data_IF_210378085609
#
_entry.id   IF_210378085609
#
_cell.length_a   1.000
_cell.length_b   1.000
_cell.length_c   1.000
_cell.angle_alpha   90.00
_cell.angle_beta   90.00
_cell.angle_gamma   90.00
#
_symmetry.space_group_name_H-M   'P 1'
#
loop_
_entity.id
_entity.type
_entity.pdbx_description
1 polymer ?
#
# COMPACT_ATOMS: atom_id res chain seq x y z
N UNK A 1 22.25 -37.63 -5.55
CA UNK A 1 21.86 -36.58 -6.12
C UNK A 1 20.41 -36.27 -5.87
N UNK A 2 19.97 -35.22 -5.05
CA UNK A 2 18.72 -35.09 -4.48
C UNK A 2 17.91 -33.86 -4.93
N UNK A 3 16.63 -34.30 -5.62
CA UNK A 3 15.62 -33.36 -5.51
C UNK A 3 15.58 -31.96 -6.09
N UNK A 4 14.99 -32.14 -7.07
CA UNK A 4 13.88 -30.86 -7.11
C UNK A 4 13.54 -29.76 -6.34
N UNK A 5 15.03 -28.64 -6.00
CA UNK A 5 14.40 -27.26 -6.11
C UNK A 5 13.61 -26.84 -7.17
N UNK A 6 12.35 -26.98 -7.37
CA UNK A 6 11.19 -25.92 -7.38
C UNK A 6 11.71 -24.58 -7.05
N UNK A 7 12.42 -23.79 -6.74
CA UNK A 7 12.71 -22.76 -6.55
C UNK A 7 11.64 -21.75 -6.45
N UNK A 8 10.66 -22.45 -5.48
CA UNK A 8 9.71 -21.42 -5.05
C UNK A 8 10.49 -20.12 -4.65
N UNK A 9 10.36 -19.63 -5.81
CA UNK A 9 10.87 -17.75 -5.68
C UNK A 9 9.84 -17.31 -4.24
N UNK A 10 9.78 -17.20 -3.32
CA UNK A 10 9.23 -16.92 -2.25
C UNK A 10 9.07 -15.36 -2.94
N UNK A 11 8.09 -14.52 -3.15
CA UNK A 11 8.36 -13.46 -3.89
C UNK A 11 8.81 -12.34 -3.34
N UNK A 12 9.73 -11.96 -3.66
CA UNK A 12 10.73 -10.62 -3.07
C UNK A 12 10.17 -9.68 -2.34
N UNK A 13 9.84 -10.05 -0.74
CA UNK A 13 9.58 -9.24 -0.15
C UNK A 13 8.17 -8.82 -0.45
N UNK A 14 6.94 -9.55 -1.15
CA UNK A 14 5.50 -9.14 -1.68
C UNK A 14 5.13 -8.40 -0.68
N UNK A 15 3.67 -7.37 -1.21
CA UNK A 15 3.20 -6.77 0.17
C UNK A 15 1.66 -8.11 1.01
N UNK A 16 1.91 -8.09 1.97
CA UNK A 16 0.62 -8.79 2.48
C UNK A 16 -0.49 -8.53 3.30
N UNK A 17 0.02 -7.48 3.69
CA UNK A 17 -1.27 -6.33 4.77
C UNK A 17 -0.76 -4.89 4.69
N UNK A 18 -2.01 -3.89 4.64
CA UNK A 18 -1.88 -2.82 4.85
C UNK A 18 -2.43 -2.27 5.94
N UNK A 19 -2.30 -1.55 7.07
CA UNK A 19 -2.66 -0.72 7.99
C UNK A 19 -2.81 0.65 8.26
N UNK A 20 -3.63 1.56 8.13
CA UNK A 20 -4.83 0.35 9.02
C UNK A 20 -5.25 0.54 8.40
N UNK A 21 -6.09 -1.23 7.73
CA UNK A 21 -7.08 -1.27 7.27
C UNK A 21 -8.54 -0.56 7.48
N UNK A 22 -9.20 0.21 8.06
CA UNK A 22 -9.92 1.62 8.69
C UNK A 22 -9.33 2.08 8.89
N UNK A 23 -9.40 3.72 8.20
CA UNK A 23 -8.92 5.23 8.81
C UNK A 23 -10.28 5.85 8.77
N UNK A 24 -10.85 6.67 9.88
CA UNK A 24 -11.67 7.79 9.77
C UNK A 24 -10.71 8.94 10.14
N UNK A 25 -10.43 9.85 9.40
CA UNK A 25 -9.43 10.83 9.32
C UNK A 25 -10.62 12.08 8.84
N UNK A 26 -10.11 13.49 9.14
CA UNK A 26 -10.85 14.41 9.33
C UNK A 26 -10.21 15.33 7.73
N UNK A 27 -11.43 15.93 7.21
CA UNK A 27 -11.20 17.17 6.19
C UNK A 27 -9.83 17.69 6.67
N UNK A 28 -8.94 17.75 5.28
CA UNK A 28 -7.47 18.60 5.12
C UNK A 28 -6.48 17.31 5.94
N UNK A 29 -6.98 16.09 6.34
CA UNK A 29 -5.78 15.37 7.39
C UNK A 29 -5.17 14.79 6.58
N UNK A 30 -4.02 14.70 7.31
CA UNK A 30 -3.11 13.09 6.44
C UNK A 30 -3.41 12.19 7.05
N UNK A 31 -3.79 11.48 5.99
CA UNK A 31 -3.72 9.65 6.01
C UNK A 31 -2.68 9.40 6.10
N UNK A 32 -2.22 8.30 6.86
CA UNK A 32 -0.50 7.74 7.23
C UNK A 32 -0.85 5.93 6.75
N UNK A 33 0.04 5.62 6.16
CA UNK A 33 -0.61 3.90 5.89
C UNK A 33 0.58 3.31 6.00
N UNK A 34 0.71 1.98 6.31
CA UNK A 34 1.77 0.90 6.44
C UNK A 34 1.61 0.12 5.80
N UNK A 35 2.70 -0.31 4.94
CA UNK A 35 2.05 -1.96 3.76
C UNK A 35 3.67 -2.35 4.72
N UNK A 36 3.17 -3.45 4.88
CA UNK A 36 3.80 -5.08 5.50
C UNK A 36 4.12 -5.80 4.59
N UNK A 37 5.65 -6.07 4.20
CA UNK A 37 5.75 -7.09 3.03
C UNK A 37 6.01 -8.41 3.96
N UNK A 38 5.65 -9.60 3.34
CA UNK A 38 6.30 -11.00 3.81
C UNK A 38 7.58 -11.51 4.44
N UNK A 39 8.18 -10.37 3.45
CA UNK A 39 9.55 -10.54 4.24
C UNK A 39 10.61 -9.51 3.55
N UNK A 40 11.98 -9.20 4.10
CA UNK A 40 12.21 -7.70 3.66
C UNK A 40 12.90 -7.79 2.14
N UNK A 41 12.59 -7.26 1.59
CA UNK A 41 13.40 -7.21 0.20
C UNK A 41 14.71 -7.27 -0.12
N UNK A 42 15.26 -8.45 -0.47
CA UNK A 42 16.14 -8.69 -1.51
C UNK A 42 16.66 -7.66 -2.98
N UNK A 43 16.17 -6.89 -3.38
CA UNK A 43 16.20 -6.17 -3.91
C UNK A 43 15.52 -5.07 -4.50
N UNK A 44 16.37 -3.91 -4.82
CA UNK A 44 15.26 -2.72 -5.02
C UNK A 44 13.96 -3.22 -5.42
N UNK A 45 12.59 -2.43 -5.57
CA UNK A 45 10.85 -2.41 -5.86
C UNK A 45 10.73 -0.92 -5.78
N UNK A 46 9.60 -1.01 -6.53
CA UNK A 46 8.93 -0.14 -6.93
C UNK A 46 7.31 -0.43 -6.09
N UNK A 47 7.11 0.26 -5.45
CA UNK A 47 5.39 0.11 -4.76
C UNK A 47 5.09 1.25 -5.00
N UNK A 48 3.49 1.01 -5.96
CA UNK A 48 2.86 1.57 -6.32
C UNK A 48 1.13 1.71 -5.75
N UNK A 49 1.34 2.76 -5.11
CA UNK A 49 -0.35 3.49 -4.08
C UNK A 49 -0.95 3.59 -5.17
N UNK A 50 -2.27 3.40 -5.40
CA UNK A 50 -3.06 3.93 -6.51
C UNK A 50 -4.51 3.97 -5.24
N UNK A 51 -5.19 5.57 -5.54
CA UNK A 51 -6.71 5.73 -4.86
C UNK A 51 -7.59 5.25 -5.76
N UNK A 52 -8.53 4.40 -5.04
CA UNK A 52 -9.78 3.90 -6.14
C UNK A 52 -10.14 5.68 -6.29
N UNK A 53 -11.30 5.83 -7.48
CA UNK A 53 -11.86 6.78 -7.52
C UNK A 53 -13.27 6.40 -6.71
N UNK A 54 -13.74 6.59 -6.02
CA UNK A 54 -15.41 6.75 -4.89
C UNK A 54 -15.32 8.09 -4.70
N UNK A 55 -16.33 7.84 -3.39
CA UNK A 55 -17.30 8.85 -3.12
C UNK A 55 -15.92 10.25 -2.15
N UNK A 56 -14.80 10.09 -2.31
CA UNK A 56 -13.80 10.90 -2.02
C UNK A 56 -13.52 11.93 -3.36
N UNK A 57 -13.69 13.37 -3.29
CA UNK A 57 -12.79 14.13 -3.98
C UNK A 57 -11.61 14.54 -4.13
N UNK A 58 -10.59 14.06 -3.11
CA UNK A 58 -9.44 14.34 -3.34
C UNK A 58 -8.95 13.08 -1.93
N UNK A 59 -7.65 12.21 -2.16
CA UNK A 59 -7.02 12.14 -3.66
C UNK A 59 -7.31 10.84 -4.46
N UNK A 60 -8.70 11.15 -5.04
CA UNK A 60 -9.42 10.39 -5.82
C UNK A 60 -8.36 10.64 -7.39
N UNK A 61 -8.14 9.46 -8.10
CA UNK A 61 -7.40 8.55 -8.76
C UNK A 61 -5.61 8.89 -8.67
N UNK A 62 -5.39 9.21 -7.73
CA UNK A 62 -3.83 9.54 -7.53
C UNK A 62 -2.90 8.35 -7.64
N UNK A 63 -2.19 8.09 -8.37
CA UNK A 63 -0.88 6.81 -8.19
C UNK A 63 0.61 7.70 -7.73
N UNK A 64 1.11 7.33 -6.76
CA UNK A 64 2.19 7.48 -6.11
C UNK A 64 2.83 6.47 -6.24
N UNK A 65 3.85 6.14 -7.03
CA UNK A 65 5.53 5.45 -6.62
C UNK A 65 6.53 5.61 -5.14
N UNK A 66 7.05 4.47 -4.65
CA UNK A 66 7.94 4.45 -3.47
C UNK A 66 8.74 3.73 -4.06
N UNK A 67 9.83 3.97 -3.98
CA UNK A 67 11.20 3.19 -4.05
C UNK A 67 11.18 2.08 -2.52
N UNK A 68 11.53 1.13 -2.69
CA UNK A 68 11.60 0.00 -1.77
C UNK A 68 12.67 -0.34 -1.34
N UNK A 69 14.24 0.16 -0.20
CA UNK A 69 15.23 -0.67 -0.66
C UNK A 69 15.34 -1.88 -0.11
N UNK A 70 16.32 -2.38 -0.87
CA UNK A 70 16.92 -4.11 0.31
C UNK A 70 16.67 -3.62 1.71
N UNK A 71 16.29 -4.92 2.34
CA UNK A 71 16.26 -4.66 3.84
C UNK A 71 14.95 -4.23 4.44
N UNK A 72 14.15 -3.57 3.35
CA UNK A 72 12.82 -2.59 4.05
C UNK A 72 11.63 -3.98 4.19
N UNK A 73 11.17 -4.30 5.06
CA UNK A 73 10.01 -5.42 5.21
C UNK A 73 8.54 -4.22 5.65
N UNK A 74 8.68 -2.87 5.64
CA UNK A 74 7.56 -2.05 5.74
C UNK A 74 7.60 -0.49 5.07
N UNK A 75 6.67 -0.40 3.93
CA UNK A 75 6.50 0.96 3.44
C UNK A 75 5.41 1.88 3.63
N UNK A 76 5.95 2.87 4.09
CA UNK A 76 5.07 4.26 4.76
C UNK A 76 4.54 5.07 3.70
N UNK A 77 3.46 5.23 3.44
CA UNK A 77 2.75 6.15 2.49
C UNK A 77 2.21 7.08 3.17
N UNK A 78 1.71 8.23 2.81
CA UNK A 78 1.10 9.60 3.23
C UNK A 78 -0.09 10.18 2.06
N UNK A 79 -0.84 10.52 2.63
CA UNK A 79 -1.81 11.40 1.45
C UNK A 79 -2.51 12.57 2.33
N UNK A 80 -2.27 13.61 1.86
CA UNK A 80 -2.42 15.21 2.36
C UNK A 80 -3.86 15.87 1.94
N UNK A 81 -4.81 16.70 2.71
CA UNK A 81 -5.44 17.82 1.85
C UNK A 81 -6.82 16.60 1.33
N UNK A 82 -7.24 15.33 2.31
CA UNK A 82 -8.27 14.47 1.93
C UNK A 82 -9.19 14.83 1.84
N UNK A 83 -10.34 14.68 1.32
CA UNK A 83 -12.50 14.79 1.45
C UNK A 83 -12.65 14.31 1.96
N UNK A 84 -13.98 14.60 2.67
CA UNK A 84 -15.22 13.40 3.29
C UNK A 84 -15.44 12.70 2.15
N UNK A 85 -15.65 11.35 2.26
CA UNK A 85 -16.15 10.09 1.46
C UNK A 85 -15.45 8.94 1.89
N UNK A 86 -16.07 8.21 1.18
CA UNK A 86 -15.21 6.33 1.25
C UNK A 86 -14.22 6.30 0.44
N UNK A 87 -12.96 6.02 0.35
CA UNK A 87 -12.07 5.34 -0.82
C UNK A 87 -11.55 4.17 -0.67
N UNK A 88 -10.81 3.40 -1.50
CA UNK A 88 -9.98 2.23 -1.24
C UNK A 88 -8.95 2.65 -1.56
N UNK A 89 -7.51 2.54 -0.90
CA UNK A 89 -5.89 2.67 -1.05
C UNK A 89 -5.82 0.79 -1.89
N UNK A 90 -4.87 0.84 -2.93
CA UNK A 90 -4.49 -0.56 -3.26
C UNK A 90 -2.90 -0.22 -3.38
N UNK A 91 -2.21 -1.01 -2.84
CA UNK A 91 -0.90 -0.94 -3.28
C UNK A 91 -0.42 -2.40 -4.03
N UNK A 92 0.30 -2.12 -4.26
CA UNK A 92 0.91 -3.00 -5.54
C UNK A 92 2.36 -2.96 -5.63
N UNK A 93 3.05 -4.23 -6.01
CA UNK A 93 4.08 -4.38 -5.83
C UNK A 93 4.66 -5.60 -6.90
N UNK A 94 5.08 -5.69 -7.89
CA UNK A 94 5.53 -6.59 -8.82
C UNK A 94 4.11 -7.62 -8.97
N UNK A 95 3.73 -8.32 -8.46
CA UNK A 95 2.23 -8.99 -8.82
C UNK A 95 1.20 -9.10 -7.97
N UNK A 96 2.04 -8.92 -6.79
CA UNK A 96 0.96 -8.72 -5.46
C UNK A 96 0.30 -7.57 -5.17
N UNK A 97 -0.78 -7.69 -4.66
CA UNK A 97 -1.87 -6.33 -4.70
C UNK A 97 -2.71 -6.81 -3.21
N UNK A 98 -2.59 -5.46 -2.75
CA UNK A 98 -2.85 -5.46 -1.06
C UNK A 98 -4.12 -4.03 -1.12
N UNK A 99 -4.69 -4.55 -0.20
CA UNK A 99 -6.01 -3.25 -0.10
C UNK A 99 -6.60 -2.50 1.46
N UNK A 100 -6.59 -0.90 1.84
CA UNK A 100 -7.35 -0.62 2.74
C UNK A 100 -8.72 -0.18 2.39
N UNK A 101 -9.56 0.26 2.76
CA UNK A 101 -10.64 0.54 3.03
C UNK A 101 -9.92 1.92 4.07
N UNK A 102 -10.75 3.66 3.19
CA UNK A 102 -10.55 4.64 4.11
C UNK A 102 -11.88 5.31 4.41
N UNK A 103 -12.57 5.65 5.10
CA UNK A 103 -13.59 6.73 5.75
C UNK A 103 -13.36 7.92 6.06
N UNK A 104 -13.47 9.12 5.10
CA UNK A 104 -12.84 9.96 5.60
C UNK A 104 -14.02 11.00 5.61
N UNK A 105 -14.00 11.59 6.96
CA UNK A 105 -15.52 12.04 8.01
C UNK A 105 -15.79 13.43 8.47
N UNK A 106 -16.41 14.42 7.86
CA UNK A 106 -16.81 16.16 8.09
C UNK A 106 -16.66 15.45 9.67
N UNK A 107 -16.33 15.17 10.48
CA UNK A 107 -16.20 15.04 12.36
C UNK A 107 -16.16 17.09 12.92
#
# INVERSE_FOLDING_TARGET
>A
MFAGGCSNRFDDGVPTTISPHFLRVKVDDTIAVSVFLSQPRTNEGTMTFNVANTDVLRPAEESVSVKVNPGEDTVHFTFQGVQAGETTIFATMDNARVQAKVIITNQ
#
